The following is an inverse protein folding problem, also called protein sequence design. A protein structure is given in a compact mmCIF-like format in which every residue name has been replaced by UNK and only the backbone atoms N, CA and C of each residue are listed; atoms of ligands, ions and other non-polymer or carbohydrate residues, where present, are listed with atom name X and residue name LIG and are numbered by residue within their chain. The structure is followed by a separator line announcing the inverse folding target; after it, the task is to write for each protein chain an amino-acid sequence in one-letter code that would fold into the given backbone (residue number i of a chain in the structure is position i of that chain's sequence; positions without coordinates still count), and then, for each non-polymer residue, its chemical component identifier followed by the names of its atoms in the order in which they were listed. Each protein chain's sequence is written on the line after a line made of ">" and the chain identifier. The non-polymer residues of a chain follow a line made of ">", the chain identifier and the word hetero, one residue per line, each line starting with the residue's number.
data_IF_556262961350
#
_entry.id   IF_556262961350
#
_cell.length_a   1.000
_cell.length_b   1.000
_cell.length_c   1.000
_cell.angle_alpha   90.00
_cell.angle_beta   90.00
_cell.angle_gamma   90.00
#
_symmetry.space_group_name_H-M   'P 1'
#
loop_
_entity.id
_entity.type
_entity.pdbx_description
1 polymer ?
#
# COMPACT_ATOMS: atom_id res chain seq x y z
N UNK A 1 17.89 -10.36 -20.82
CA UNK A 1 17.44 -11.71 -20.54
C UNK A 1 17.18 -12.06 -19.33
N UNK A 2 17.41 -11.23 -18.09
CA UNK A 2 16.44 -11.66 -16.73
C UNK A 2 14.85 -11.51 -16.67
N UNK A 3 14.56 -9.83 -16.83
CA UNK A 3 13.26 -9.60 -17.46
C UNK A 3 12.75 -10.37 -18.63
N UNK A 4 12.84 -10.77 -19.89
CA UNK A 4 12.20 -11.80 -20.40
C UNK A 4 11.61 -13.15 -19.88
N UNK A 5 12.89 -13.52 -19.35
CA UNK A 5 12.82 -14.98 -18.81
C UNK A 5 11.35 -15.12 -17.79
N UNK A 6 11.64 -14.16 -16.91
CA UNK A 6 10.14 -13.54 -15.63
C UNK A 6 8.50 -13.79 -16.30
N UNK A 7 9.07 -12.58 -17.56
CA UNK A 7 7.63 -12.65 -18.34
C UNK A 7 7.24 -13.70 -19.07
N UNK A 8 8.23 -14.97 -19.40
CA UNK A 8 7.80 -15.83 -20.00
C UNK A 8 7.09 -16.96 -19.13
N UNK A 9 7.87 -16.63 -18.44
CA UNK A 9 7.31 -17.23 -17.05
C UNK A 9 6.03 -17.27 -16.41
N UNK A 10 5.97 -15.70 -15.62
CA UNK A 10 4.31 -15.71 -16.05
C UNK A 10 3.49 -16.02 -16.67
N UNK A 11 3.98 -15.69 -17.97
CA UNK A 11 2.85 -15.83 -19.27
C UNK A 11 2.22 -17.36 -19.45
N UNK A 12 3.28 -18.43 -19.27
CA UNK A 12 3.26 -19.86 -19.25
C UNK A 12 2.25 -20.18 -17.86
N UNK A 13 2.69 -19.65 -16.40
CA UNK A 13 1.90 -19.94 -15.35
C UNK A 13 0.96 -19.14 -14.80
N UNK A 14 0.64 -18.06 -15.29
CA UNK A 14 -0.51 -17.50 -15.42
C UNK A 14 -2.14 -18.18 -15.33
N UNK A 15 -2.96 -18.69 -14.54
CA UNK A 15 -4.04 -19.08 -14.10
C UNK A 15 -5.54 -18.12 -14.83
N UNK A 16 -6.00 -17.54 -15.92
CA UNK A 16 -6.92 -16.56 -15.77
C UNK A 16 -8.17 -17.44 -14.79
N UNK A 17 -8.47 -18.08 -14.90
CA UNK A 17 -9.54 -18.30 -14.06
C UNK A 17 -9.89 -18.57 -12.51
N UNK A 18 -7.98 -18.59 -11.88
CA UNK A 18 -7.87 -18.69 -10.84
C UNK A 18 -7.53 -17.27 -10.38
N UNK A 19 -7.22 -16.67 -10.95
CA UNK A 19 -6.96 -15.48 -10.62
C UNK A 19 -7.97 -14.09 -10.18
N UNK A 20 -9.51 -14.95 -11.29
CA UNK A 20 -11.06 -14.01 -11.51
C UNK A 20 -11.69 -14.88 -10.34
N UNK A 21 -11.05 -15.88 -9.88
CA UNK A 21 -12.10 -16.60 -8.60
C UNK A 21 -11.53 -15.62 -7.23
N UNK A 22 -10.02 -15.28 -6.99
CA UNK A 22 -9.22 -14.84 -6.39
C UNK A 22 -9.54 -13.37 -6.14
N UNK A 23 -10.18 -12.58 -7.20
CA UNK A 23 -10.76 -11.46 -7.35
C UNK A 23 -12.03 -11.21 -6.47
N UNK A 24 -12.68 -12.34 -7.13
CA UNK A 24 -14.51 -12.41 -6.21
C UNK A 24 -13.93 -12.48 -4.97
N UNK A 25 -13.30 -13.47 -4.86
CA UNK A 25 -13.07 -13.82 -3.18
C UNK A 25 -12.93 -12.70 -2.43
N UNK A 26 -11.93 -12.40 -2.36
CA UNK A 26 -11.30 -11.00 -2.06
C UNK A 26 -12.62 -10.17 -2.16
N UNK A 27 -13.06 -9.47 -3.05
CA UNK A 27 -14.60 -8.10 -2.99
C UNK A 27 -15.57 -9.30 -1.79
N UNK A 28 -15.53 -9.97 -2.09
CA UNK A 28 -17.00 -11.24 -1.26
C UNK A 28 -16.20 -10.98 0.47
N UNK A 29 -15.22 -10.98 0.87
CA UNK A 29 -14.40 -11.17 2.27
C UNK A 29 -14.74 -9.41 2.14
N UNK A 30 -14.05 -9.04 1.48
CA UNK A 30 -14.55 -7.28 1.86
C UNK A 30 -15.58 -6.53 2.18
N UNK A 31 -16.38 -7.70 1.72
CA UNK A 31 -17.68 -6.94 1.83
C UNK A 31 -18.59 -7.81 3.42
N UNK A 32 -17.95 -7.98 4.03
CA UNK A 32 -18.06 -8.79 5.23
C UNK A 32 -19.50 -10.04 4.51
N UNK A 33 -19.15 -10.78 3.19
CA UNK A 33 -20.00 -12.01 3.07
C UNK A 33 -19.76 -13.14 3.54
N UNK A 34 -21.03 -14.49 3.77
CA UNK A 34 -20.17 -15.35 4.71
C UNK A 34 -19.56 -16.07 3.55
N UNK A 35 -18.18 -16.52 3.96
CA UNK A 35 -17.00 -17.00 3.37
C UNK A 35 -16.90 -18.62 4.24
N UNK A 36 -16.63 -19.39 3.09
CA UNK A 36 -16.08 -20.80 3.49
C UNK A 36 -14.75 -20.74 3.86
N UNK A 37 -13.82 -20.17 3.57
CA UNK A 37 -12.65 -19.98 3.66
C UNK A 37 -12.13 -18.67 3.77
N UNK A 38 -11.44 -17.92 4.70
CA UNK A 38 -10.49 -16.55 4.43
C UNK A 38 -10.00 -16.46 3.40
N UNK A 39 -9.63 -15.39 2.48
CA UNK A 39 -8.76 -15.36 1.33
C UNK A 39 -7.01 -15.36 2.46
N UNK A 40 -5.78 -16.23 1.68
CA UNK A 40 -4.90 -15.79 2.39
C UNK A 40 -3.70 -15.64 1.10
N UNK A 41 -3.03 -14.70 1.27
CA UNK A 41 -2.03 -14.87 0.54
C UNK A 41 -0.48 -15.16 1.31
N UNK A 42 0.16 -16.15 1.16
CA UNK A 42 1.47 -16.81 1.63
C UNK A 42 2.43 -17.03 0.50
N UNK A 43 3.79 -15.94 1.42
CA UNK A 43 5.16 -15.66 0.52
C UNK A 43 5.74 -16.67 0.91
N UNK A 44 7.06 -17.13 0.49
CA UNK A 44 8.13 -18.16 0.69
C UNK A 44 9.30 -17.37 0.13
N UNK A 45 10.16 -18.12 0.49
CA UNK A 45 11.84 -18.39 -0.44
C UNK A 45 11.93 -18.24 -1.55
N UNK A 46 11.18 -18.09 -2.69
CA UNK A 46 11.37 -18.61 -4.19
C UNK A 46 13.10 -18.32 -4.77
N UNK A 47 13.88 -18.90 -4.83
CA UNK A 47 14.88 -18.84 -5.54
C UNK A 47 15.07 -18.74 -7.67
N UNK A 48 14.01 -19.28 -8.15
CA UNK A 48 14.11 -19.24 -9.52
C UNK A 48 14.37 -18.12 -9.94
N UNK A 49 13.63 -16.25 -9.48
CA UNK A 49 13.66 -15.39 -9.94
C UNK A 49 14.35 -14.38 -8.59
N UNK A 50 15.39 -14.37 -7.74
CA UNK A 50 16.32 -13.97 -7.60
C UNK A 50 15.78 -12.23 -7.18
N UNK A 51 15.24 -11.89 -6.29
CA UNK A 51 14.89 -10.12 -6.29
C UNK A 51 16.85 -9.70 -6.39
N UNK A 52 16.86 -8.25 -7.06
CA UNK A 52 18.11 -7.67 -6.90
C UNK A 52 17.98 -6.85 -5.52
N UNK A 53 19.35 -6.04 -5.45
CA UNK A 53 19.49 -5.02 -4.06
C UNK A 53 18.54 -3.91 -4.26
N UNK A 54 17.60 -3.09 -3.74
CA UNK A 54 16.84 -2.04 -3.54
C UNK A 54 17.58 -1.05 -4.75
N UNK A 55 18.67 -0.63 -4.49
CA UNK A 55 19.59 0.26 -4.86
C UNK A 55 19.91 0.07 -6.46
N UNK A 56 19.91 -1.14 -7.03
CA UNK A 56 20.14 -1.61 -8.27
C UNK A 56 18.52 -1.09 -9.05
N UNK A 57 18.07 -1.49 -8.33
CA UNK A 57 16.13 -1.08 -8.86
C UNK A 57 16.00 0.48 -9.25
N UNK A 58 16.30 1.22 -7.92
CA UNK A 58 15.81 2.95 -7.79
C UNK A 58 16.71 3.27 -8.99
N UNK A 59 17.70 3.28 -9.83
CA UNK A 59 18.03 3.91 -10.70
C UNK A 59 17.69 3.35 -12.22
N UNK A 60 16.93 2.15 -12.46
CA UNK A 60 16.61 1.16 -13.41
C UNK A 60 14.94 0.94 -13.38
N UNK A 61 14.32 1.28 -14.54
CA UNK A 61 13.00 0.60 -14.52
C UNK A 61 12.88 -0.53 -14.91
N UNK A 62 14.07 -1.35 -15.99
CA UNK A 62 13.84 -2.78 -15.86
C UNK A 62 14.14 -3.81 -15.13
N UNK A 63 14.99 -3.02 -14.44
CA UNK A 63 15.61 -4.17 -13.00
C UNK A 63 14.48 -3.97 -12.04
N UNK A 64 13.45 -2.99 -11.78
CA UNK A 64 12.85 -2.32 -10.95
C UNK A 64 11.02 -3.39 -11.54
N UNK A 65 10.90 -3.40 -12.93
CA UNK A 65 10.35 -4.33 -13.18
C UNK A 65 10.53 -5.78 -12.73
N UNK A 66 11.71 -6.32 -13.36
CA UNK A 66 11.68 -7.31 -12.90
C UNK A 66 11.65 -7.51 -11.49
N UNK A 67 11.97 -7.08 -10.01
CA UNK A 67 11.94 -7.09 -8.82
C UNK A 67 10.14 -7.17 -8.18
N UNK A 68 9.32 -6.30 -9.01
CA UNK A 68 7.96 -6.11 -9.13
C UNK A 68 7.39 -7.44 -9.39
N UNK A 69 7.79 -8.14 -10.72
CA UNK A 69 7.18 -9.15 -11.11
C UNK A 69 7.54 -10.35 -10.34
N UNK A 70 9.06 -10.77 -9.52
CA UNK A 70 9.73 -11.49 -9.00
C UNK A 70 8.57 -11.95 -7.49
N UNK A 71 8.21 -10.84 -7.06
CA UNK A 71 6.76 -10.30 -6.05
C UNK A 71 5.80 -11.26 -5.93
N UNK A 72 5.69 -11.05 -7.27
CA UNK A 72 3.76 -12.49 -7.85
C UNK A 72 4.50 -14.01 -7.89
N UNK A 73 5.64 -13.82 -7.95
CA UNK A 73 5.95 -15.52 -8.65
C UNK A 73 5.35 -16.64 -7.43
N UNK A 74 5.52 -16.07 -6.07
CA UNK A 74 5.04 -17.14 -4.68
C UNK A 74 3.53 -17.47 -5.35
N UNK A 75 2.56 -16.37 -5.68
CA UNK A 75 1.48 -16.49 -5.72
C UNK A 75 0.82 -17.19 -7.06
N UNK A 76 1.87 -17.18 -8.56
CA UNK A 76 1.57 -17.75 -9.40
C UNK A 76 1.95 -19.70 -9.07
N UNK A 77 2.66 -19.75 -8.46
CA UNK A 77 3.29 -21.26 -8.00
C UNK A 77 2.71 -21.72 -6.53
N UNK A 78 1.80 -21.12 -5.94
CA UNK A 78 1.39 -21.76 -4.76
C UNK A 78 -0.30 -21.94 -4.94
N UNK A 79 -0.50 -20.92 -6.11
CA UNK A 79 -2.08 -20.48 -6.52
C UNK A 79 -2.84 -19.86 -5.04
N UNK A 80 -2.08 -19.44 -4.23
CA UNK A 80 -2.96 -18.76 -2.77
C UNK A 80 -3.53 -17.67 -3.67
N UNK A 81 -4.44 -16.95 -2.29
CA UNK A 81 -5.38 -15.99 -2.44
C UNK A 81 -4.57 -14.82 -3.80
N UNK A 82 -3.39 -14.49 -3.78
CA UNK A 82 -3.34 -13.39 -3.93
C UNK A 82 -2.75 -13.16 -5.40
N UNK A 83 -3.20 -11.46 -5.94
CA UNK A 83 -2.98 -10.91 -7.13
C UNK A 83 -2.13 -10.70 -7.59
N UNK A 84 -1.64 -10.29 -8.81
CA UNK A 84 -0.62 -9.74 -9.13
C UNK A 84 -0.53 -8.04 -9.59
N UNK A 85 0.55 -7.42 -9.15
CA UNK A 85 0.00 -5.84 -8.76
C UNK A 85 1.47 -5.37 -9.25
N UNK A 86 2.02 -4.37 -9.87
CA UNK A 86 3.36 -3.14 -10.03
C UNK A 86 3.10 -2.33 -9.78
N UNK A 87 3.97 -1.53 -9.19
CA UNK A 87 4.01 0.16 -8.78
C UNK A 87 5.57 0.37 -9.50
N UNK A 88 5.12 1.92 -9.92
CA UNK A 88 6.79 2.17 -9.90
C UNK A 88 7.48 2.60 -8.20
N UNK A 89 8.20 2.11 -7.85
CA UNK A 89 8.77 1.57 -6.56
C UNK A 89 9.75 2.71 -6.38
N UNK A 90 9.10 3.89 -5.93
CA UNK A 90 10.07 4.64 -6.10
C UNK A 90 10.28 5.51 -4.32
N UNK A 91 9.80 4.83 -3.36
CA UNK A 91 9.40 4.76 -1.81
C UNK A 91 8.80 5.92 -1.51
N UNK A 92 9.26 6.50 -0.01
CA UNK A 92 8.60 7.72 0.44
C UNK A 92 8.44 8.69 0.03
N UNK A 93 9.96 9.18 -0.83
CA UNK A 93 10.60 10.30 -1.59
C UNK A 93 9.16 10.67 -2.45
N UNK A 94 8.82 9.89 -3.02
CA UNK A 94 7.80 10.05 -4.08
C UNK A 94 7.19 11.30 -4.08
N UNK A 95 6.09 12.05 -3.27
CA UNK A 95 5.80 13.16 -3.44
C UNK A 95 6.64 14.53 -2.46
N UNK A 96 7.45 14.06 -1.55
CA UNK A 96 8.49 14.86 -0.93
C UNK A 96 9.15 15.55 -2.23
N UNK A 97 9.85 14.64 -3.36
CA UNK A 97 10.50 15.36 -4.54
C UNK A 97 10.12 15.62 -5.59
N UNK A 98 8.86 15.81 -5.30
CA UNK A 98 8.02 17.41 -6.18
C UNK A 98 8.43 18.70 -5.78
N UNK A 99 8.63 18.93 -4.57
CA UNK A 99 9.22 20.27 -3.84
C UNK A 99 10.18 20.26 -3.33
N UNK A 100 11.01 19.88 -4.59
CA UNK A 100 12.40 19.55 -4.36
C UNK A 100 13.14 18.81 -3.13
N UNK A 101 12.80 18.09 -2.45
CA UNK A 101 13.37 17.30 -1.23
C UNK A 101 14.32 16.17 -2.21
N UNK A 102 15.20 15.88 -1.46
CA UNK A 102 16.38 14.88 -2.22
C UNK A 102 16.03 13.78 -1.79
N UNK A 103 15.52 12.65 -2.36
CA UNK A 103 15.47 11.55 -1.98
C UNK A 103 16.64 10.12 -2.56
N UNK A 104 17.61 9.55 -1.46
CA UNK A 104 18.51 8.61 -1.21
C UNK A 104 18.49 7.12 -0.70
N UNK A 105 18.71 5.93 -1.75
CA UNK A 105 19.01 5.07 -1.68
C UNK A 105 20.04 5.15 -0.18
N UNK A 106 19.89 4.21 0.98
CA UNK A 106 21.01 3.79 2.41
C UNK A 106 21.43 2.48 2.04
N UNK A 107 22.33 1.98 2.30
CA UNK A 107 23.17 0.78 1.87
C UNK A 107 22.25 -0.23 1.05
N UNK A 108 22.14 0.18 -0.17
CA UNK A 108 21.45 -0.53 -0.92
C UNK A 108 20.42 -1.13 -1.00
N UNK A 109 20.19 -1.56 0.44
CA UNK A 109 18.97 -2.48 0.44
C UNK A 109 17.70 -1.92 1.25
N UNK A 110 18.24 -0.49 1.85
CA UNK A 110 16.59 -0.26 2.44
C UNK A 110 16.12 0.89 1.56
N UNK A 111 14.78 0.99 1.60
CA UNK A 111 13.95 2.16 0.46
C UNK A 111 14.30 3.53 0.91
N UNK A 112 14.30 4.42 0.08
CA UNK A 112 15.33 5.36 0.15
C UNK A 112 14.29 6.54 1.14
N UNK A 113 15.46 7.62 1.88
CA UNK A 113 15.25 8.28 2.89
C UNK A 113 15.41 9.90 2.26
N UNK A 114 14.71 10.77 2.82
CA UNK A 114 14.11 12.00 2.24
C UNK A 114 14.63 12.79 3.70
N UNK A 115 15.68 13.70 2.72
CA UNK A 115 16.60 14.88 3.58
C UNK A 115 16.01 16.13 3.57
N UNK A 116 15.00 16.38 5.00
CA UNK A 116 14.51 17.20 5.11
C UNK A 116 14.89 18.47 5.14
N UNK A 117 14.06 19.65 5.48
CA UNK A 117 14.44 21.16 5.58
C UNK A 117 15.59 21.33 6.65
N UNK A 118 16.66 22.33 6.85
CA UNK A 118 17.11 22.55 7.50
C UNK A 118 16.29 24.15 8.82
N UNK A 119 15.30 24.02 8.08
CA UNK A 119 14.37 25.95 8.88
C UNK A 119 13.28 26.12 8.49
N UNK A 120 12.47 26.61 9.04
CA UNK A 120 11.09 26.72 9.36
C UNK A 120 11.20 28.02 7.93
N UNK A 121 11.79 28.53 7.63
CA UNK A 121 12.02 29.34 6.11
C UNK A 121 11.69 29.27 5.25
N UNK A 122 12.81 27.80 4.79
CA UNK A 122 12.51 27.04 3.91
C UNK A 122 10.88 26.24 3.92
N UNK A 123 10.18 25.68 4.78
CA UNK A 123 9.38 25.98 4.82
C UNK A 123 8.25 26.83 4.74
N UNK A 124 8.41 28.06 4.93
CA UNK A 124 7.61 29.11 4.34
C UNK A 124 8.34 29.35 3.16
N UNK A 125 8.99 29.40 2.05
CA UNK A 125 9.56 29.19 0.90
C UNK A 125 8.44 28.21 0.08
N UNK A 126 8.89 26.82 0.65
CA UNK A 126 7.87 25.74 -0.15
C UNK A 126 6.47 26.56 -0.06
N UNK A 127 5.44 26.61 0.99
CA UNK A 127 4.54 27.30 0.84
C UNK A 127 4.44 27.94 -0.33
N UNK A 128 5.36 29.13 0.14
CA UNK A 128 4.85 30.43 -1.29
C UNK A 128 5.27 30.34 -2.35
N UNK A 129 6.06 29.40 -2.88
CA UNK A 129 5.94 28.45 -4.23
C UNK A 129 4.74 27.74 -4.92
N UNK A 130 3.55 27.20 -3.73
CA UNK A 130 2.58 26.65 -3.73
C UNK A 130 2.82 25.34 -4.73
N UNK A 131 1.60 24.74 -5.32
CA UNK A 131 1.36 23.01 -6.05
C UNK A 131 2.45 23.37 -7.03
N UNK A 132 3.65 22.33 -6.95
CA UNK A 132 4.74 22.53 -7.92
C UNK A 132 4.55 21.73 -8.99
N UNK A 133 5.51 21.69 -10.12
CA UNK A 133 4.72 21.33 -11.56
C UNK A 133 5.23 19.29 -11.17
N UNK A 134 4.08 18.94 -11.32
CA UNK A 134 4.10 17.26 -11.69
C UNK A 134 4.99 16.73 -12.39
N UNK A 135 5.91 17.10 -13.05
CA UNK A 135 6.85 16.36 -13.85
C UNK A 135 8.43 16.87 -12.80
N UNK A 136 7.91 17.61 -11.86
CA UNK A 136 9.71 17.47 -11.13
C UNK A 136 9.85 16.71 -10.09
N UNK A 137 11.14 16.62 -9.47
CA UNK A 137 11.60 15.31 -8.57
C UNK A 137 11.29 13.70 -9.79
N UNK A 138 10.69 13.78 -8.80
CA UNK A 138 9.69 11.65 -9.53
C UNK A 138 8.81 11.87 -10.36
N UNK A 139 7.93 13.34 -10.44
CA UNK A 139 6.83 13.28 -11.04
C UNK A 139 6.83 12.53 -12.28
N UNK A 140 7.77 12.94 -13.45
CA UNK A 140 8.01 12.74 -14.59
C UNK A 140 8.49 11.26 -15.22
N UNK A 141 9.25 10.83 -13.94
CA UNK A 141 10.04 9.54 -13.85
C UNK A 141 8.72 8.17 -13.45
N UNK A 142 7.70 8.98 -12.41
CA UNK A 142 6.72 7.33 -12.37
C UNK A 142 6.20 7.51 -13.61
N UNK A 143 5.85 8.63 -14.62
CA UNK A 143 5.05 8.30 -15.07
C UNK A 143 5.83 7.58 -16.86
N UNK A 144 6.87 7.78 -16.86
CA UNK A 144 7.61 7.15 -18.16
C UNK A 144 8.03 5.53 -17.70
N UNK A 145 7.94 5.21 -16.00
CA UNK A 145 8.31 4.06 -15.47
C UNK A 145 7.13 3.02 -15.64
N UNK A 146 5.22 3.81 -16.00
CA UNK A 146 4.40 3.07 -16.00
C UNK A 146 4.13 3.25 -17.53
N UNK A 147 5.02 3.68 -18.42
CA UNK A 147 4.61 3.32 -19.77
C UNK A 147 5.68 2.29 -20.55
N UNK A 148 7.01 2.83 -19.69
CA UNK A 148 7.71 1.34 -19.74
C UNK A 148 6.95 -0.35 -19.62
N UNK A 149 6.96 -0.12 -18.51
CA UNK A 149 5.65 -1.13 -17.96
C UNK A 149 4.78 -2.04 -18.61
N UNK A 150 3.86 -0.98 -19.12
CA UNK A 150 3.22 -0.96 -20.67
C UNK A 150 3.31 -1.67 -21.51
N UNK A 151 4.77 -1.40 -22.14
CA UNK A 151 5.22 -1.29 -23.34
C UNK A 151 6.11 -2.85 -23.07
N UNK A 152 6.70 -3.22 -22.01
CA UNK A 152 7.29 -4.59 -21.68
C UNK A 152 6.18 -5.77 -21.63
N UNK A 153 5.17 -5.48 -20.85
CA UNK A 153 4.00 -6.20 -21.04
C UNK A 153 3.40 -6.59 -22.20
N UNK A 154 2.55 -5.65 -23.29
CA UNK A 154 2.52 -5.82 -24.56
C UNK A 154 2.58 -7.12 -25.10
N UNK A 155 3.86 -7.68 -25.27
CA UNK A 155 3.67 -9.18 -25.62
C UNK A 155 3.00 -10.21 -25.26
N UNK A 156 2.69 -9.82 -23.86
CA UNK A 156 2.35 -11.22 -23.67
C UNK A 156 0.96 -11.17 -22.94
N UNK A 157 0.37 -11.95 -23.16
CA UNK A 157 -1.68 -11.38 -22.91
C UNK A 157 -2.10 -11.79 -21.69
N UNK A 158 -1.70 -12.83 -21.26
CA UNK A 158 -1.92 -13.13 -19.67
C UNK A 158 -1.47 -11.93 -19.06
N UNK A 159 0.21 -11.42 -19.08
CA UNK A 159 0.38 -11.37 -17.90
C UNK A 159 -0.25 -9.28 -18.52
N UNK A 160 -0.42 -8.73 -19.38
CA UNK A 160 -0.93 -7.67 -19.72
C UNK A 160 -2.00 -7.76 -19.31
N UNK A 161 -2.84 -8.49 -18.99
CA UNK A 161 -4.43 -8.31 -19.00
C UNK A 161 -4.65 -8.41 -17.20
N UNK A 162 -3.76 -9.45 -16.52
CA UNK A 162 -3.71 -9.86 -15.22
C UNK A 162 -3.05 -8.74 -14.00
N UNK A 163 -1.71 -8.54 -14.54
CA UNK A 163 -0.69 -7.97 -13.76
C UNK A 163 -1.54 -6.52 -14.02
N UNK A 164 -1.80 -6.18 -12.51
CA UNK A 164 -2.08 -4.61 -12.46
C UNK A 164 -1.09 -3.08 -12.35
N UNK A 165 -1.31 -2.70 -12.73
CA UNK A 165 -0.36 -1.24 -12.75
C UNK A 165 -0.89 -0.42 -11.51
N UNK A 166 -0.71 -0.27 -10.11
CA UNK A 166 -1.29 0.70 -9.26
C UNK A 166 -0.07 1.72 -8.53
N UNK A 167 -1.06 2.75 -8.44
CA UNK A 167 -0.40 4.22 -7.87
C UNK A 167 0.87 3.64 -6.72
N UNK A 168 1.74 4.56 -7.55
CA UNK A 168 2.77 4.34 -6.56
C UNK A 168 2.75 5.03 -4.49
N UNK A 169 3.87 4.98 -4.16
CA UNK A 169 3.87 5.52 -2.52
C UNK A 169 3.94 6.73 -2.85
N UNK A 170 2.49 7.65 -2.29
CA UNK A 170 2.60 8.71 -2.34
C UNK A 170 2.40 9.00 -1.21
N UNK A 171 2.42 8.40 0.46
CA UNK A 171 2.04 8.87 1.85
C UNK A 171 0.96 9.53 2.04
N UNK A 172 0.66 9.61 3.12
CA UNK A 172 0.21 10.26 4.03
C UNK A 172 0.24 11.75 3.67
N UNK A 173 -0.92 13.01 3.85
CA UNK A 173 -0.10 14.03 3.35
C UNK A 173 0.35 14.57 5.14
N UNK A 174 0.43 13.82 6.05
CA UNK A 174 1.15 14.35 7.22
C UNK A 174 2.26 13.57 6.94
N UNK A 175 2.63 12.34 6.39
CA UNK A 175 3.91 11.56 6.47
C UNK A 175 4.78 13.28 5.44
N UNK A 176 4.23 13.06 4.43
CA UNK A 176 4.95 14.27 3.58
C UNK A 176 5.23 15.22 3.96
N UNK A 177 4.17 15.68 5.14
CA UNK A 177 4.80 17.03 5.95
C UNK A 177 6.09 16.70 6.68
N UNK A 178 5.83 15.41 7.27
CA UNK A 178 6.85 15.66 8.78
C UNK A 178 7.91 14.57 7.19
N UNK A 179 7.98 14.19 6.30
CA UNK A 179 9.68 14.16 6.02
C UNK A 179 9.65 15.60 4.87
N UNK A 180 8.83 16.78 4.99
CA UNK A 180 9.77 17.93 4.78
C UNK A 180 10.28 18.83 5.58
N UNK A 181 9.52 18.38 6.36
CA UNK A 181 9.86 19.45 7.47
C UNK A 181 11.05 18.66 8.61
N UNK A 182 10.93 17.54 8.39
CA UNK A 182 11.51 16.53 9.68
C UNK A 182 11.08 16.51 10.96
N UNK A 183 11.45 16.41 11.85
CA UNK A 183 11.38 15.96 13.68
C UNK A 183 11.03 17.33 14.19
N UNK A 184 10.76 18.25 13.58
CA UNK A 184 10.58 19.36 14.23
C UNK A 184 9.05 20.03 14.10
N UNK A 185 8.20 19.24 13.25
CA UNK A 185 7.07 19.42 13.05
C UNK A 185 6.23 19.37 14.25
N UNK A 186 6.60 18.12 14.88
CA UNK A 186 6.00 17.65 16.36
C UNK A 186 5.80 19.05 17.10
N UNK A 187 6.79 19.77 17.12
CA UNK A 187 6.92 20.94 18.07
C UNK A 187 6.05 22.07 17.50
N UNK A 188 6.36 22.21 15.90
CA UNK A 188 5.62 23.20 15.01
C UNK A 188 3.81 23.37 15.46
N UNK A 189 3.45 21.76 15.78
CA UNK A 189 1.83 21.47 15.66
C UNK A 189 1.72 22.60 17.09
N UNK A 190 2.53 22.54 17.63
CA UNK A 190 2.14 23.37 19.48
C UNK A 190 2.57 25.09 18.83
N UNK A 191 3.80 25.14 18.73
CA UNK A 191 4.20 26.36 18.36
C UNK A 191 3.91 27.45 16.96
N UNK A 192 3.43 26.77 16.36
CA UNK A 192 3.05 27.39 14.47
C UNK A 192 2.08 26.97 13.98
N UNK A 193 0.66 26.35 14.81
CA UNK A 193 -0.08 25.27 14.16
C UNK A 193 -0.31 26.21 12.63
N UNK A 194 -0.57 27.09 13.03
CA UNK A 194 -1.01 27.47 11.32
C UNK A 194 -0.60 27.44 10.10
N UNK A 195 1.16 27.59 10.77
CA UNK A 195 2.17 27.17 9.25
C UNK A 195 2.01 26.03 8.69
N UNK A 196 1.44 24.81 10.24
CA UNK A 196 1.47 22.99 9.83
C UNK A 196 0.17 23.29 8.86
N UNK A 197 -0.71 23.89 9.02
CA UNK A 197 -1.92 23.84 8.54
C UNK A 197 -1.82 24.14 6.79
N UNK A 198 -1.20 24.73 6.99
CA UNK A 198 -0.30 25.67 5.27
C UNK A 198 -0.07 24.84 4.61
N UNK A 199 0.98 23.72 5.20
CA UNK A 199 1.88 23.05 4.65
C UNK A 199 0.83 21.59 4.19
N UNK A 200 0.21 21.53 5.27
CA UNK A 200 -1.14 20.01 5.44
C UNK A 200 -1.61 20.84 4.08
N UNK A 201 -2.01 21.76 4.29
CA UNK A 201 -3.25 22.29 2.67
C UNK A 201 -2.07 22.45 1.24
N UNK A 202 -1.07 22.54 0.96
CA UNK A 202 -0.12 22.48 -0.02
C UNK A 202 -0.32 21.18 -0.45
N UNK A 203 0.31 20.21 0.71
CA UNK A 203 0.49 18.79 0.61
C UNK A 203 -0.46 17.87 -0.11
N UNK A 204 -1.67 18.48 0.69
CA UNK A 204 -2.88 17.71 0.24
C UNK A 204 -3.29 17.90 -1.20
N UNK A 205 -3.31 19.24 -1.82
CA UNK A 205 -3.54 19.95 -3.06
C UNK A 205 -2.86 18.94 -3.85
N UNK A 206 -1.58 18.91 -3.76
CA UNK A 206 -0.46 18.44 -4.68
C UNK A 206 -0.78 16.88 -4.98
N UNK A 207 -1.09 16.26 -3.65
CA UNK A 207 -1.62 14.80 -3.60
C UNK A 207 -2.52 14.74 -4.77
N UNK A 208 -3.65 15.45 -4.52
CA UNK A 208 -4.92 15.20 -5.39
C UNK A 208 -4.31 15.55 -6.72
N UNK A 209 -3.63 16.37 -7.48
CA UNK A 209 -3.46 16.42 -8.45
C UNK A 209 -2.65 15.68 -9.20
N UNK A 210 -1.87 15.21 -8.63
CA UNK A 210 -0.42 14.25 -8.81
C UNK A 210 -1.33 12.86 -9.15
N UNK A 211 -1.87 12.45 -8.01
CA UNK A 211 -3.25 11.26 -8.16
C UNK A 211 -4.40 10.87 -9.18
N UNK A 212 -4.76 12.18 -9.32
CA UNK A 212 -5.35 12.52 -10.93
C UNK A 212 -4.70 12.43 -12.10
N UNK A 213 -3.22 12.97 -12.43
CA UNK A 213 -2.72 12.40 -13.69
C UNK A 213 -1.95 10.95 -13.03
N UNK A 214 -2.15 10.59 -12.19
CA UNK A 214 -1.36 9.44 -12.19
C UNK A 214 -2.19 8.05 -12.81
N UNK A 215 -3.83 8.28 -12.31
CA UNK A 215 -4.74 7.67 -12.81
C UNK A 215 -5.27 7.16 -14.03
N UNK A 216 -4.47 8.01 -14.78
CA UNK A 216 -4.18 7.89 -16.32
C UNK A 216 -3.51 6.69 -16.97
N UNK A 217 -3.14 6.43 -16.02
CA UNK A 217 -1.39 5.88 -15.94
C UNK A 217 -1.48 4.42 -15.47
N UNK A 218 -2.79 4.14 -14.45
CA UNK A 218 -2.78 2.77 -13.89
C UNK A 218 -3.91 2.04 -14.70
N UNK A 219 -4.10 0.86 -14.01
CA UNK A 219 -5.47 0.05 -14.37
C UNK A 219 -6.03 -0.79 -13.13
N UNK A 220 -5.90 -0.18 -12.30
CA UNK A 220 -5.84 -0.41 -11.12
C UNK A 220 -7.40 -0.19 -10.47
N UNK A 221 -8.01 -0.14 -10.45
CA UNK A 221 -9.36 0.30 -10.10
C UNK A 221 -10.66 -0.61 -10.93
N UNK A 222 -11.36 -1.39 -9.54
CA UNK A 222 -12.76 -2.35 -9.89
C UNK A 222 -13.71 -1.29 -9.48
N UNK A 223 -14.45 -0.79 -10.82
CA UNK A 223 -15.79 -0.37 -10.03
C UNK A 223 -17.11 -0.89 -10.62
N UNK A 224 -18.17 -1.34 -9.69
CA UNK A 224 -18.73 -1.93 -9.72
C UNK A 224 -19.90 -1.68 -8.91
N UNK A 225 -21.64 -2.48 -8.77
CA UNK A 225 -22.21 -2.56 -8.23
C UNK A 225 -22.02 -2.79 -6.44
N UNK A 226 -21.17 -3.71 -6.42
CA UNK A 226 -20.85 -3.78 -4.78
C UNK A 226 -19.77 -2.59 -4.16
N UNK A 227 -18.86 -1.67 -5.38
CA UNK A 227 -18.20 -0.48 -5.04
C UNK A 227 -16.93 0.07 -5.59
N UNK A 228 -16.11 0.53 -4.80
CA UNK A 228 -14.53 0.41 -5.53
C UNK A 228 -13.66 0.40 -4.82
N UNK A 229 -12.94 -0.70 -5.63
CA UNK A 229 -11.75 -1.53 -5.48
C UNK A 229 -10.26 -0.59 -5.93
N UNK A 230 -9.33 -0.83 -4.95
CA UNK A 230 -8.14 -0.54 -5.55
C UNK A 230 -7.31 -1.86 -5.73
N UNK A 231 -6.28 -2.11 -6.46
CA UNK A 231 -5.21 -3.11 -6.39
C UNK A 231 -3.87 -2.61 -5.70
N UNK A 232 -3.32 -3.36 -4.77
CA UNK A 232 -2.37 -2.89 -4.13
C UNK A 232 -1.69 -3.99 -3.42
N UNK A 233 -0.47 -4.42 -3.65
CA UNK A 233 0.79 -5.28 -2.37
C UNK A 233 -0.09 -6.42 -2.81
N UNK A 234 -0.20 -7.21 -3.90
CA UNK A 234 -0.65 -7.85 -4.25
C UNK A 234 -2.23 -8.55 -3.79
N UNK A 235 -2.92 -7.45 -3.14
CA UNK A 235 -4.32 -7.42 -2.89
C UNK A 235 -5.27 -6.69 -3.30
N UNK A 236 -6.41 -6.65 -3.00
CA UNK A 236 -7.72 -5.72 -2.97
C UNK A 236 -7.66 -4.80 -2.26
N UNK A 237 -7.85 -3.67 -1.93
CA UNK A 237 -8.31 -2.68 -1.34
C UNK A 237 -9.44 -2.06 -1.21
N UNK A 238 -10.24 -2.20 -0.42
CA UNK A 238 -11.51 -0.89 -0.72
C UNK A 238 -11.65 0.52 -0.90
N UNK A 239 -12.36 1.10 -1.76
CA UNK A 239 -11.89 2.48 -2.34
C UNK A 239 -11.06 2.29 -3.57
N UNK A 240 -10.77 3.98 -3.67
CA UNK A 240 -10.24 3.90 -5.45
C UNK A 240 -8.45 4.17 -4.85
N UNK A 241 -8.18 4.65 -3.61
CA UNK A 241 -7.02 5.22 -3.15
C UNK A 241 -6.89 4.62 -1.73
N UNK A 242 -4.99 4.51 -1.24
CA UNK A 242 -4.40 4.07 -0.52
C UNK A 242 -3.83 4.91 0.26
N UNK A 243 -3.78 5.63 1.46
CA UNK A 243 -3.19 6.37 2.20
C UNK A 243 -2.04 5.66 3.14
N UNK A 244 -1.30 6.43 3.62
CA UNK A 244 -0.14 5.72 4.33
C UNK A 244 0.06 6.77 4.98
N UNK A 245 0.01 6.18 7.11
CA UNK A 245 -0.38 7.09 8.21
C UNK A 245 1.01 6.72 8.91
N UNK A 246 2.44 6.36 8.25
CA UNK A 246 3.17 5.90 9.16
C UNK A 246 3.60 6.74 10.22
N UNK A 247 3.40 8.13 10.05
CA UNK A 247 4.03 9.29 11.01
C UNK A 247 2.98 9.73 12.38
N UNK A 248 1.45 9.35 11.44
CA UNK A 248 0.36 9.64 12.14
C UNK A 248 0.47 9.08 13.86
N UNK A 249 0.84 7.53 13.98
CA UNK A 249 1.65 6.75 14.90
C UNK A 249 1.60 7.49 15.85
N UNK A 250 2.99 8.35 16.02
CA UNK A 250 3.18 9.39 16.74
C UNK A 250 1.96 10.03 17.67
N UNK A 251 1.00 10.05 17.18
CA UNK A 251 0.29 11.38 17.49
C UNK A 251 -0.91 10.94 18.29
N UNK A 252 -0.84 11.84 19.33
CA UNK A 252 -2.51 11.78 20.47
C UNK A 252 -3.76 11.68 19.33
N UNK A 253 -4.58 11.33 19.95
CA UNK A 253 -6.23 11.72 19.68
C UNK A 253 -6.39 13.14 19.05
N UNK A 254 -6.19 13.90 19.89
CA UNK A 254 -6.36 15.43 19.60
C UNK A 254 -5.51 16.15 18.30
N UNK A 255 -4.11 15.66 18.64
CA UNK A 255 -3.22 15.80 17.48
C UNK A 255 -3.56 15.36 15.95
N UNK A 256 -4.32 14.11 15.98
CA UNK A 256 -4.63 13.30 14.59
C UNK A 256 -5.74 14.35 14.38
N UNK A 257 -7.10 14.45 15.12
CA UNK A 257 -7.78 14.87 14.81
C UNK A 257 -8.19 16.47 14.16
N UNK A 258 -6.97 17.03 14.82
CA UNK A 258 -6.92 18.64 14.20
C UNK A 258 -5.70 18.22 13.23
N UNK A 259 -4.70 17.92 12.90
CA UNK A 259 -3.71 17.82 11.94
C UNK A 259 -3.69 16.72 10.26
N UNK A 260 -5.07 16.18 10.99
CA UNK A 260 -4.14 14.83 9.83
C UNK A 260 -5.93 14.36 9.52
N UNK A 261 -6.70 14.29 10.06
CA UNK A 261 -7.76 13.40 10.02
C UNK A 261 -8.80 14.77 8.61
N UNK A 262 -8.74 15.87 8.83
CA UNK A 262 -9.06 16.81 8.04
C UNK A 262 -8.92 16.90 6.65
N UNK A 263 -7.59 16.17 6.03
CA UNK A 263 -6.22 16.59 5.21
C UNK A 263 -6.63 15.07 4.72
N UNK A 264 -6.92 13.94 5.34
CA UNK A 264 -7.17 12.42 4.97
C UNK A 264 -8.78 12.42 4.04
N UNK A 265 -9.58 13.11 4.99
CA UNK A 265 -11.17 13.05 4.32
C UNK A 265 -10.85 13.83 3.56
N UNK A 266 -10.69 15.07 3.16
CA UNK A 266 -10.69 15.66 1.58
C UNK A 266 -10.01 14.73 0.69
N UNK A 267 -8.96 13.95 0.64
CA UNK A 267 -8.45 13.48 -0.18
C UNK A 267 -9.08 12.07 -0.39
N UNK A 268 -9.68 11.45 0.69
CA UNK A 268 -11.00 10.01 0.73
C UNK A 268 -12.09 10.54 0.17
N UNK A 269 -12.80 12.13 0.05
CA UNK A 269 -13.40 12.24 -0.44
C UNK A 269 -13.69 12.81 -2.03
N UNK A 270 -12.17 13.64 -2.53
CA UNK A 270 -11.91 13.54 -4.00
C UNK A 270 -12.05 12.40 -4.72
N UNK A 271 -11.63 11.27 -3.98
CA UNK A 271 -11.70 10.04 -4.70
C UNK A 271 -13.11 9.46 -4.86
N UNK A 272 -13.74 9.75 -4.00
CA UNK A 272 -15.10 8.95 -3.51
C UNK A 272 -15.08 7.91 -2.68
N UNK A 273 -13.75 7.24 -2.34
CA UNK A 273 -13.56 6.82 -1.24
C UNK A 273 -11.88 6.03 -1.01
N UNK A 274 -11.51 5.23 -0.39
CA UNK A 274 -10.07 4.79 -0.02
C UNK A 274 -10.19 4.24 1.27
N UNK A 275 -8.69 3.40 0.90
CA UNK A 275 -8.54 2.80 2.56
C UNK A 275 -7.53 3.60 3.43
N UNK A 276 -7.05 3.04 4.28
CA UNK A 276 -5.70 3.87 5.40
C UNK A 276 -4.96 2.78 5.45
N UNK A 277 -3.42 2.90 5.37
CA UNK A 277 -2.38 1.88 5.93
C UNK A 277 -1.77 2.63 7.11
N UNK A 278 -1.33 1.86 8.08
CA UNK A 278 -0.11 2.33 8.97
C UNK A 278 0.68 0.68 9.59
N UNK A 279 1.85 1.11 10.07
CA UNK A 279 2.68 0.70 10.40
C UNK A 279 2.69 0.16 11.61
N UNK A 280 2.64 -1.12 12.38
CA UNK A 280 2.50 -1.22 13.47
C UNK A 280 1.20 -1.35 14.46
N UNK A 281 1.03 -0.91 15.51
CA UNK A 281 -0.41 -0.28 16.48
C UNK A 281 -0.32 1.01 16.91
N UNK A 282 -1.34 1.60 16.56
CA UNK A 282 -1.93 3.08 17.32
C UNK A 282 -2.71 2.80 17.77
N UNK A 283 -2.91 2.15 18.78
CA UNK A 283 -4.25 1.64 19.57
C UNK A 283 -5.14 2.93 20.09
N UNK A 284 -4.05 4.25 20.25
CA UNK A 284 -4.73 5.26 21.12
C UNK A 284 -5.66 6.01 19.60
N UNK A 285 -5.80 6.26 18.33
CA UNK A 285 -6.12 6.46 17.24
C UNK A 285 -6.71 5.63 16.15
N UNK A 286 -6.24 4.12 15.94
CA UNK A 286 -6.50 3.33 15.38
C UNK A 286 -7.88 3.47 14.63
N UNK A 287 -9.18 3.95 16.06
CA UNK A 287 -10.34 4.10 15.76
C UNK A 287 -10.55 4.99 15.25
N UNK A 288 -10.20 6.15 15.34
CA UNK A 288 -10.43 7.64 14.73
C UNK A 288 -10.15 6.99 13.04
N UNK A 289 -8.71 6.35 12.73
CA UNK A 289 -9.08 6.35 11.34
C UNK A 289 -9.47 5.67 10.43
N UNK A 290 -9.97 4.21 11.53
CA UNK A 290 -11.18 3.56 10.82
C UNK A 290 -12.45 4.29 10.31
N UNK A 291 -12.59 5.12 11.60
CA UNK A 291 -13.90 5.85 11.48
C UNK A 291 -13.89 7.23 10.23
N UNK A 292 -12.72 7.35 9.97
CA UNK A 292 -12.58 8.81 8.67
C UNK A 292 -13.61 8.35 7.63
N UNK A 293 -13.92 9.65 7.42
CA UNK A 293 -15.09 9.54 6.50
C UNK A 293 -14.70 9.53 5.05
N UNK A 294 -15.74 8.36 4.18
CA UNK A 294 -15.02 7.89 3.26
C UNK A 294 -13.84 7.19 3.24
N UNK A 295 -13.28 6.59 4.39
CA UNK A 295 -12.62 5.32 4.45
C UNK A 295 -13.36 4.06 4.84
N UNK A 296 -12.77 2.64 4.06
CA UNK A 296 -13.65 1.57 3.68
C UNK A 296 -12.85 0.41 4.49
N UNK A 297 -10.96 0.95 4.44
CA UNK A 297 -10.55 -0.49 4.82
C UNK A 297 -9.54 -0.19 5.35
N UNK A 298 -8.67 -1.16 6.20
CA UNK A 298 -7.33 -0.88 7.00
C UNK A 298 -6.14 -1.94 6.68
N UNK A 299 -4.92 -1.05 6.42
CA UNK A 299 -3.83 -2.21 6.61
C UNK A 299 -2.82 -2.01 7.60
N UNK A 300 -2.48 -3.19 8.24
CA UNK A 300 -1.69 -2.87 9.17
C UNK A 300 -0.13 -3.28 9.01
N UNK A 301 0.40 -2.81 8.82
CA UNK A 301 2.41 -3.29 8.49
C UNK A 301 2.52 -3.96 9.90
N UNK A 302 2.68 -5.33 9.85
CA UNK A 302 3.45 -6.35 10.51
C UNK A 302 4.78 -5.45 11.09
N UNK A 303 4.68 -5.31 12.81
CA UNK A 303 6.02 -5.48 13.48
C UNK A 303 6.35 -6.27 14.30
N UNK A 304 7.11 -7.36 14.38
CA UNK A 304 7.89 -8.12 14.97
C UNK A 304 8.07 -7.72 16.93
N UNK A 305 7.85 -6.66 17.47
CA UNK A 305 8.12 -6.30 17.76
C UNK A 305 7.01 -5.52 19.02
N UNK A 306 6.06 -5.89 18.27
CA UNK A 306 4.52 -5.65 18.54
C UNK A 306 3.56 -6.44 18.74
N UNK A 307 2.72 -6.38 19.73
CA UNK A 307 1.58 -7.86 19.55
C UNK A 307 0.51 -7.69 18.16
N UNK A 308 0.59 -8.95 17.44
CA UNK A 308 -0.65 -8.88 16.46
C UNK A 308 -1.59 -10.27 17.22
N UNK A 309 -1.96 -10.87 15.94
CA UNK A 309 -2.48 -12.29 16.01
C UNK A 309 -3.90 -11.74 16.57
N UNK A 310 -4.62 -12.69 17.01
CA UNK A 310 -6.18 -12.75 17.66
C UNK A 310 -6.07 -11.88 18.50
N UNK A 311 -5.46 -11.76 19.82
CA UNK A 311 -5.02 -10.71 20.56
C UNK A 311 -6.20 -9.08 19.89
N UNK A 312 -5.15 -9.12 18.61
CA UNK A 312 -5.34 -7.15 17.87
C UNK A 312 -6.67 -7.42 18.01
N UNK A 313 -7.29 -8.60 16.64
CA UNK A 313 -8.51 -8.80 16.15
C UNK A 313 -9.29 -8.60 17.46
N UNK A 314 -9.21 -9.18 18.18
CA UNK A 314 -10.49 -9.15 19.33
C UNK A 314 -10.74 -7.52 19.87
N UNK A 315 -9.31 -6.64 20.18
CA UNK A 315 -9.79 -5.35 20.15
C UNK A 315 -10.77 -4.50 19.08
N UNK A 316 -10.14 -5.13 17.92
CA UNK A 316 -10.55 -4.36 16.68
C UNK A 316 -12.10 -4.78 16.05
N UNK A 317 -12.57 -5.91 16.62
CA UNK A 317 -13.62 -6.10 16.59
C UNK A 317 -15.20 -5.46 16.30
N UNK A 318 -15.56 -5.18 17.53
CA UNK A 318 -16.65 -4.78 17.59
C UNK A 318 -17.00 -3.51 16.65
N UNK A 319 -15.81 -2.60 16.61
CA UNK A 319 -16.28 -1.45 15.84
C UNK A 319 -16.03 -1.71 14.76
N UNK A 320 -14.48 -2.68 13.82
CA UNK A 320 -14.95 -2.65 12.54
C UNK A 320 -15.92 -3.58 12.19
N UNK A 321 -16.58 -4.46 12.66
CA UNK A 321 -17.91 -5.17 12.53
C UNK A 321 -19.41 -4.22 11.98
N UNK A 322 -18.63 -3.20 13.07
CA UNK A 322 -20.37 -2.30 13.07
C UNK A 322 -20.31 -1.24 11.77
N UNK A 323 -18.98 -0.74 11.86
CA UNK A 323 -18.88 0.12 10.69
C UNK A 323 -18.42 -0.03 8.84
N UNK A 324 -18.56 -1.75 9.18
CA UNK A 324 -18.15 -2.64 7.87
C UNK A 324 -16.70 -1.73 7.01
N UNK A 325 -15.84 -1.54 8.38
CA UNK A 325 -14.04 -1.14 7.66
C UNK A 325 -13.59 -2.61 7.62
N UNK A 326 -12.89 -2.74 6.37
CA UNK A 326 -12.66 -4.14 5.83
C UNK A 326 -11.16 -4.10 6.56
N UNK A 327 -10.41 -4.93 7.26
CA UNK A 327 -9.17 -5.34 7.33
C UNK A 327 -8.61 -6.50 6.60
N UNK A 328 -7.63 -5.93 5.71
CA UNK A 328 -6.68 -6.07 4.76
C UNK A 328 -5.52 -6.38 4.63
N UNK A 329 -5.08 -7.91 4.18
CA UNK A 329 -3.92 -8.16 4.55
C UNK A 329 -2.66 -8.36 5.66
N UNK A 330 -4.21 -8.51 6.53
CA UNK A 330 -3.88 -9.25 8.35
C UNK A 330 -2.51 -10.11 7.96
N UNK A 331 -1.31 -9.70 8.66
CA UNK A 331 -0.20 -10.98 9.16
C UNK A 331 -1.00 -11.85 10.18
N UNK A 332 -1.12 -12.76 9.52
CA UNK A 332 -0.78 -14.12 11.24
C UNK A 332 0.53 -14.58 10.76
N UNK A 333 1.64 -15.25 11.50
CA UNK A 333 2.69 -16.62 11.41
C UNK A 333 1.95 -17.49 10.87
N UNK A 334 2.89 -18.84 10.75
CA UNK A 334 2.24 -20.08 10.11
C UNK A 334 1.43 -20.75 11.33
N UNK A 335 1.96 -20.42 12.70
CA UNK A 335 1.46 -21.17 13.95
C UNK A 335 -0.25 -20.23 13.87
N UNK A 336 0.13 -18.75 14.01
CA UNK A 336 -1.25 -18.19 14.07
C UNK A 336 -2.12 -18.58 13.73
N UNK A 337 -1.55 -18.16 12.31
CA UNK A 337 -2.88 -18.86 11.12
C UNK A 337 -3.64 -20.44 11.61
N UNK A 338 -3.03 -21.13 11.43
CA UNK A 338 -3.38 -22.50 11.94
C UNK A 338 -3.81 -23.17 12.79
N UNK A 339 -3.66 -22.09 14.14
CA UNK A 339 -4.50 -22.26 15.47
C UNK A 339 -5.69 -21.23 15.34
N UNK A 340 -5.80 -20.28 14.54
CA UNK A 340 -7.15 -19.61 13.80
C UNK A 340 -8.56 -19.71 14.60
N UNK A 341 -8.63 -18.98 15.19
CA UNK A 341 -10.35 -19.39 16.08
C UNK A 341 -11.50 -18.67 15.50
N UNK A 342 -11.59 -17.76 14.54
CA UNK A 342 -12.26 -17.08 13.36
C UNK A 342 -13.09 -15.70 14.57
N UNK A 343 -11.63 -15.31 14.83
CA UNK A 343 -11.82 -13.49 15.35
C UNK A 343 -12.96 -12.93 14.26
N UNK A 344 -12.48 -13.02 13.24
CA UNK A 344 -13.39 -12.68 12.36
C UNK A 344 -13.56 -13.94 11.40
N UNK A 345 -14.77 -14.01 10.78
CA UNK A 345 -14.83 -15.29 9.75
C UNK A 345 -15.25 -14.41 8.36
N UNK A 346 -15.30 -13.07 8.52
CA UNK A 346 -15.22 -11.92 6.88
C UNK A 346 -14.95 -10.90 7.56
N UNK A 347 -15.00 -9.88 6.29
CA UNK A 347 -14.56 -8.57 6.57
C UNK A 347 -12.73 -8.68 6.85
N UNK A 348 -12.52 -9.53 6.83
CA UNK A 348 -11.12 -9.92 6.69
C UNK A 348 -10.01 -10.22 5.08
N UNK A 349 -9.03 -9.75 5.30
CA UNK A 349 -8.11 -10.72 4.25
C UNK A 349 -6.66 -11.06 4.82
N UNK A 350 -6.28 -12.12 4.64
CA UNK A 350 -5.04 -12.58 6.04
C UNK A 350 -3.90 -12.83 4.53
N UNK A 351 -2.88 -12.15 5.28
CA UNK A 351 -1.46 -12.91 4.76
C UNK A 351 -0.43 -13.49 5.84
N UNK A 352 0.83 -14.50 5.70
CA UNK A 352 1.33 -15.25 6.24
C UNK A 352 2.63 -15.86 5.35
N UNK A 353 3.62 -16.36 6.12
CA UNK A 353 5.25 -16.49 5.42
C UNK A 353 5.04 -17.85 5.48
N UNK A 354 5.66 -18.73 4.63
CA UNK A 354 5.99 -20.28 5.00
C UNK A 354 7.15 -20.03 4.73
N UNK A 355 8.42 -21.17 5.40
CA UNK A 355 9.71 -21.30 5.32
C UNK A 355 10.08 -21.91 3.89
N UNK A 356 9.10 -22.14 3.10
CA UNK A 356 9.24 -23.05 1.85
C UNK A 356 8.18 -23.34 0.76
N UNK A 357 7.92 -23.34 -0.40
CA UNK A 357 7.36 -24.20 -1.01
C UNK A 357 5.95 -25.02 -0.63
N UNK A 358 6.63 -26.14 -0.31
CA UNK A 358 5.69 -27.04 0.37
C UNK A 358 5.11 -26.89 1.83
N UNK A 359 5.68 -26.09 2.67
CA UNK A 359 4.67 -25.68 3.88
C UNK A 359 4.18 -24.61 3.13
N UNK A 360 4.27 -23.78 2.30
CA UNK A 360 2.75 -22.86 2.08
C UNK A 360 1.83 -23.64 1.08
N UNK A 361 2.20 -24.96 0.93
CA UNK A 361 0.84 -25.78 0.02
C UNK A 361 -0.06 -25.93 1.41
N UNK A 362 0.72 -26.89 2.12
CA UNK A 362 -0.03 -27.30 3.44
C UNK A 362 -0.46 -26.07 4.61
N UNK A 363 0.32 -24.95 4.54
CA UNK A 363 -0.54 -24.05 5.21
C UNK A 363 -1.82 -23.44 4.35
N UNK A 364 -1.61 -23.22 3.02
CA UNK A 364 -2.85 -23.41 2.38
C UNK A 364 -4.26 -23.63 2.51
N UNK A 365 -4.05 -25.04 2.48
CA UNK A 365 -5.05 -26.36 2.43
C UNK A 365 -5.73 -26.52 3.86
N UNK A 366 -4.94 -25.55 5.33
CA UNK A 366 -5.08 -26.08 6.20
C UNK A 366 -6.23 -25.80 7.23
N UNK A 367 -7.40 -24.56 6.29
CA UNK A 367 -8.51 -24.56 7.02
C UNK A 367 -9.50 -24.97 6.05
N UNK A 368 -9.23 -25.80 4.87
CA UNK A 368 -10.13 -26.54 3.52
C UNK A 368 -10.85 -27.71 3.91
N UNK A 369 -10.49 -28.64 4.97
CA UNK A 369 -10.88 -29.62 5.61
C UNK A 369 -11.67 -29.41 7.15
N UNK A 370 -12.16 -28.25 7.22
CA UNK A 370 -12.65 -28.05 8.85
C UNK A 370 -14.01 -28.28 8.28
#
# INVERSE_FOLDING_TARGET
>A
MALQDILAYLEENIEPEHLDQVENKLINALHYKPMERLPIRIMYPQHKFAKLPYGATFENMENMLYNELAGGVTSVESKDDGLLTLRSNYGVGTLPSLFGMISRVVKDTNLPWVDHVDSVDMIRDIIHRGVPDLHTGFGKRMTETYEYYREQLQPYEKCNTYIKLYHPDLQGPFDVAHLIWGPDIYIAMYDTPDLVHELMNLVTETYIQLMKKLKGYLNDEIINEQGAFNYHWGSLYKGKVLLRNDSAVNLSKAMFEEFVLPYDTKILETFGSGSIHFCGRADQIVFDMAETPYNQGMNFGHMGNVEFGETYLDLLKERFEANKTAIISYHLSAEEYQNYRGTFDTGITLQSYAPSYEEAIKLRHCHEFL
#
